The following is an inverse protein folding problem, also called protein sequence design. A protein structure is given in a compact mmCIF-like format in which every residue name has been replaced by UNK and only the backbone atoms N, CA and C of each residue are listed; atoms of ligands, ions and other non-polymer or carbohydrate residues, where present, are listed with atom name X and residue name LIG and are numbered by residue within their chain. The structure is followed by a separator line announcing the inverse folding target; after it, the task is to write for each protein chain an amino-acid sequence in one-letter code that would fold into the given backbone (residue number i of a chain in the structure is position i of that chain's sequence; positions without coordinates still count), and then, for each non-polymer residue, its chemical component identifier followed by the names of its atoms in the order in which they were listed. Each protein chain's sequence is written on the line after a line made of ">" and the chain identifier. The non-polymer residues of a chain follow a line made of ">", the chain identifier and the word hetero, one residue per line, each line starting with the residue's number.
data_IF_459156857290
#
_entry.id   IF_459156857290
#
_cell.length_a   1.000
_cell.length_b   1.000
_cell.length_c   1.000
_cell.angle_alpha   90.00
_cell.angle_beta   90.00
_cell.angle_gamma   90.00
#
_symmetry.space_group_name_H-M   'P 1'
#
loop_
_entity.id
_entity.type
_entity.pdbx_description
1 polymer ?
#
# COMPACT_ATOMS: atom_id res chain seq x y z
N UNK A 1 -15.52 7.60 2.12
CA UNK A 1 -14.01 8.57 2.27
C UNK A 1 -13.69 8.34 1.24
N UNK A 2 -12.85 9.64 0.70
CA UNK A 2 -12.24 9.93 -0.56
C UNK A 2 -11.18 9.52 -0.47
N UNK A 3 -10.76 8.95 -1.62
CA UNK A 3 -9.23 8.44 -1.98
C UNK A 3 -8.03 8.31 -2.90
N UNK A 4 -7.04 8.93 -2.80
CA UNK A 4 -6.49 9.05 -4.29
C UNK A 4 -5.12 8.03 -4.15
N UNK A 5 -5.24 6.73 -4.31
CA UNK A 5 -4.54 5.67 -5.16
C UNK A 5 -3.83 5.28 -6.07
N UNK A 6 -2.36 5.37 -6.01
CA UNK A 6 -1.53 5.12 -7.07
C UNK A 6 -0.92 3.70 -6.46
N UNK A 7 -1.09 2.73 -7.63
CA UNK A 7 -0.19 1.85 -7.46
C UNK A 7 1.21 2.15 -8.80
N UNK A 8 1.99 1.50 -8.29
CA UNK A 8 3.18 1.57 -9.69
C UNK A 8 4.24 0.42 -10.19
N UNK A 9 4.92 0.22 -10.71
CA UNK A 9 5.74 -0.82 -10.77
C UNK A 9 6.07 -1.16 -12.24
N UNK A 10 6.85 -1.95 -12.84
CA UNK A 10 6.92 -2.01 -14.35
C UNK A 10 6.09 -2.69 -15.32
N UNK A 11 6.06 -2.59 -16.28
CA UNK A 11 5.50 -3.06 -17.71
C UNK A 11 5.80 -4.85 -17.48
N UNK A 12 4.54 -5.62 -17.28
CA UNK A 12 4.23 -6.41 -17.28
C UNK A 12 4.09 -7.60 -15.51
N UNK A 13 3.67 -6.30 -14.48
CA UNK A 13 3.85 -6.77 -12.98
C UNK A 13 1.94 -6.76 -12.74
N UNK A 14 1.22 -6.26 -14.18
CA UNK A 14 -0.11 -6.44 -13.90
C UNK A 14 -0.51 -4.99 -13.08
N UNK A 15 0.34 -4.29 -13.07
CA UNK A 15 -0.09 -2.35 -12.14
C UNK A 15 -1.38 -2.04 -13.10
N UNK A 16 -1.53 -2.35 -14.06
CA UNK A 16 -2.67 -1.19 -15.04
C UNK A 16 -4.09 -1.96 -14.56
N UNK A 17 -3.97 -3.50 -14.61
CA UNK A 17 -4.93 -4.03 -14.11
C UNK A 17 -5.48 -4.28 -12.77
N UNK A 18 -4.30 -4.10 -11.64
CA UNK A 18 -4.80 -4.34 -10.77
C UNK A 18 -5.60 -2.81 -10.38
N UNK A 19 -5.41 -1.76 -10.72
CA UNK A 19 -6.08 -0.32 -10.78
C UNK A 19 -6.91 -0.67 -11.53
N UNK A 20 -7.32 -0.86 -12.63
CA UNK A 20 -8.69 -1.23 -13.12
C UNK A 20 -9.29 -2.05 -12.32
N UNK A 21 -9.13 -3.29 -11.83
CA UNK A 21 -9.95 -3.88 -10.73
C UNK A 21 -10.68 -2.77 -9.85
N UNK A 22 -9.18 -2.10 -8.73
CA UNK A 22 -9.36 -1.37 -7.70
C UNK A 22 -10.68 -0.34 -8.17
N UNK A 23 -10.65 0.09 -9.11
CA UNK A 23 -11.79 0.80 -9.48
C UNK A 23 -13.05 0.59 -10.07
N UNK A 24 -13.02 -0.78 -10.21
CA UNK A 24 -14.69 -1.54 -10.62
C UNK A 24 -14.90 -1.96 -9.25
N UNK A 25 -14.00 -1.93 -8.03
CA UNK A 25 -13.86 -2.41 -7.08
C UNK A 25 -15.13 -1.90 -6.43
N UNK A 26 -14.41 -0.45 -6.35
CA UNK A 26 -15.31 0.76 -5.94
C UNK A 26 -16.24 1.45 -6.48
N UNK A 27 -16.57 1.39 -7.74
CA UNK A 27 -17.37 2.07 -8.63
C UNK A 27 -19.13 0.89 -9.41
N UNK A 28 -18.58 -0.34 -9.40
CA UNK A 28 -19.18 -1.48 -9.73
C UNK A 28 -20.09 -2.21 -8.31
N UNK A 29 -18.77 -1.87 -7.64
CA UNK A 29 -19.58 -3.08 -6.76
C UNK A 29 -19.23 -2.60 -5.00
N UNK A 30 -18.95 -1.47 -4.96
CA UNK A 30 -19.32 -0.46 -3.74
C UNK A 30 -20.05 0.52 -3.69
N UNK A 31 -20.95 1.22 -4.72
CA UNK A 31 -21.81 1.94 -5.28
C UNK A 31 -21.30 3.27 -4.98
N UNK A 32 -19.68 3.40 -5.35
CA UNK A 32 -19.18 4.67 -5.21
C UNK A 32 -18.77 5.37 -6.88
N UNK A 33 -18.32 6.06 -6.72
CA UNK A 33 -17.73 7.09 -8.11
C UNK A 33 -16.10 6.65 -8.66
N UNK A 34 -16.00 6.16 -9.48
CA UNK A 34 -14.64 5.94 -9.47
C UNK A 34 -13.96 6.32 -10.73
N UNK A 35 -12.42 7.28 -10.75
CA UNK A 35 -11.68 7.16 -11.73
C UNK A 35 -10.46 6.56 -11.98
N UNK A 36 -10.23 6.05 -13.23
CA UNK A 36 -9.01 5.11 -13.23
C UNK A 36 -8.17 5.93 -14.36
N UNK A 37 -7.68 6.21 -14.24
CA UNK A 37 -6.21 6.74 -15.27
C UNK A 37 -4.65 5.85 -15.09
N UNK A 38 -4.34 5.90 -16.55
CA UNK A 38 -2.91 4.95 -16.45
C UNK A 38 -1.66 6.44 -16.98
N UNK A 39 -0.47 5.72 -16.06
CA UNK A 39 0.71 5.96 -16.91
C UNK A 39 1.87 5.16 -17.89
N UNK A 40 2.52 4.80 -18.27
CA UNK A 40 3.14 3.69 -18.85
C UNK A 40 4.50 4.94 -19.95
N UNK A 41 5.69 4.22 -19.24
CA UNK A 41 6.75 4.79 -20.32
C UNK A 41 6.86 4.79 -21.71
N UNK A 42 7.99 5.52 -22.72
CA UNK A 42 7.85 4.95 -24.18
C UNK A 42 8.68 3.61 -24.46
N UNK A 43 8.98 2.89 -23.62
CA UNK A 43 9.28 1.63 -24.08
C UNK A 43 7.81 0.50 -23.47
N UNK A 44 7.32 0.06 -24.50
CA UNK A 44 5.88 -0.92 -24.50
C UNK A 44 6.25 -1.98 -23.00
N UNK A 45 7.25 -2.41 -22.66
CA UNK A 45 7.67 -3.51 -21.77
C UNK A 45 8.72 -3.07 -20.68
N UNK A 46 8.97 -3.73 -19.55
CA UNK A 46 10.15 -3.33 -18.71
C UNK A 46 10.06 -1.75 -18.32
N UNK A 47 9.80 -0.61 -19.14
CA UNK A 47 9.03 0.82 -18.78
C UNK A 47 8.40 0.71 -17.23
N UNK A 48 8.78 1.88 -16.30
CA UNK A 48 7.82 2.32 -15.13
C UNK A 48 6.47 2.34 -15.93
N UNK A 49 5.55 2.13 -14.90
CA UNK A 49 3.90 1.85 -15.19
C UNK A 49 3.45 2.17 -13.85
N UNK A 50 2.09 3.26 -14.19
CA UNK A 50 1.51 3.65 -13.02
C UNK A 50 0.03 3.74 -13.12
N UNK A 51 -1.02 2.70 -12.08
CA UNK A 51 -2.20 3.33 -12.17
C UNK A 51 -2.78 4.36 -10.68
N UNK A 52 -3.63 5.26 -11.31
CA UNK A 52 -4.07 6.07 -10.84
C UNK A 52 -5.51 5.67 -10.55
N UNK A 53 -6.18 5.55 -9.30
CA UNK A 53 -7.34 5.59 -9.09
C UNK A 53 -8.10 6.91 -7.94
N UNK A 54 -8.93 7.73 -7.92
CA UNK A 54 -9.29 8.31 -7.64
C UNK A 54 -11.09 7.88 -6.99
N UNK A 55 -11.43 8.10 -5.74
CA UNK A 55 -12.68 7.07 -4.94
C UNK A 55 -13.45 7.98 -4.75
N UNK A 56 -14.72 8.57 -4.72
CA UNK A 56 -14.99 9.01 -3.93
C UNK A 56 -16.56 8.86 -4.11
N UNK A 57 -17.55 9.11 -2.91
CA UNK A 57 -18.85 9.02 -2.48
C UNK A 57 -19.66 10.09 -3.32
N UNK A 58 -18.95 11.15 -4.16
CA UNK A 58 -19.75 12.00 -4.74
C UNK A 58 -18.85 12.60 -6.01
N UNK A 59 -19.73 12.80 -7.34
CA UNK A 59 -19.03 12.39 -8.80
C UNK A 59 -17.90 13.34 -8.63
N UNK A 60 -16.44 12.48 -9.35
CA UNK A 60 -15.70 12.84 -9.38
C UNK A 60 -15.69 14.30 -10.28
N UNK A 61 -14.77 15.70 -10.20
CA UNK A 61 -14.62 16.39 -11.24
C UNK A 61 -13.15 16.82 -11.58
N UNK A 62 -12.55 16.28 -10.88
CA UNK A 62 -10.72 16.26 -11.21
C UNK A 62 -9.94 14.85 -11.26
N UNK A 63 -9.67 14.15 -12.25
CA UNK A 63 -9.38 13.20 -12.31
C UNK A 63 -7.42 12.93 -11.52
N UNK A 64 -7.16 13.72 -11.87
CA UNK A 64 -5.67 14.45 -11.74
C UNK A 64 -5.47 14.01 -10.19
N UNK A 65 -4.45 12.95 -9.73
CA UNK A 65 -3.39 13.12 -8.63
C UNK A 65 -2.41 13.85 -8.26
N UNK A 66 -2.53 14.86 -7.89
CA UNK A 66 -1.60 15.67 -7.02
C UNK A 66 -0.59 14.99 -5.74
N UNK A 67 -1.25 14.92 -5.14
CA UNK A 67 -0.63 14.69 -3.94
C UNK A 67 -2.15 12.86 -3.17
N UNK A 68 -1.21 11.41 -3.35
CA UNK A 68 -2.10 10.49 -3.06
C UNK A 68 -2.07 10.08 -1.40
N UNK A 69 -3.12 9.73 -0.90
CA UNK A 69 -3.60 9.04 -0.05
C UNK A 69 -2.82 7.96 0.14
N UNK A 70 -2.96 6.91 -0.80
CA UNK A 70 -2.44 5.53 -1.07
C UNK A 70 -0.96 5.29 -1.64
N UNK A 71 -0.24 5.02 -1.93
CA UNK A 71 1.16 4.55 -2.97
C UNK A 71 1.24 3.09 -2.72
N UNK A 72 1.66 2.13 -3.56
CA UNK A 72 1.39 0.82 -3.79
C UNK A 72 2.41 0.69 -4.79
N UNK A 73 3.54 -0.24 -4.38
CA UNK A 73 4.44 0.22 -4.49
C UNK A 73 5.33 -0.95 -5.01
N UNK A 74 5.71 -1.74 -6.21
CA UNK A 74 5.93 -2.70 -6.26
C UNK A 74 7.59 -2.43 -7.34
N UNK A 75 7.60 -1.65 -7.15
CA UNK A 75 9.77 -1.70 -7.83
C UNK A 75 10.11 -0.37 -7.58
N UNK A 76 11.33 -0.14 -7.38
CA UNK A 76 12.21 1.28 -6.58
C UNK A 76 11.62 2.12 -7.27
N UNK A 77 11.96 2.27 -8.74
CA UNK A 77 12.15 3.23 -9.72
C UNK A 77 10.59 3.72 -9.25
N UNK A 78 9.36 3.09 -9.56
CA UNK A 78 8.36 3.78 -8.82
C UNK A 78 7.73 4.17 -7.51
N UNK A 79 8.33 3.46 -6.55
CA UNK A 79 8.62 4.11 -4.81
C UNK A 79 9.49 5.42 -5.10
N UNK A 80 10.66 5.83 -6.19
CA UNK A 80 11.42 6.77 -5.62
C UNK A 80 10.49 7.90 -6.46
N UNK A 81 10.14 7.66 -7.49
CA UNK A 81 9.17 8.18 -8.44
C UNK A 81 8.39 9.16 -8.03
N UNK A 82 7.63 8.79 -7.23
CA UNK A 82 6.22 9.06 -6.55
C UNK A 82 5.93 9.16 -5.33
N UNK A 83 7.09 8.63 -4.27
CA UNK A 83 6.74 9.33 -2.55
C UNK A 83 6.93 9.97 -2.08
N UNK A 84 7.83 10.89 -2.97
CA UNK A 84 7.39 12.61 -2.67
C UNK A 84 6.11 13.54 -2.96
N UNK A 85 5.07 12.84 -3.66
CA UNK A 85 3.79 13.30 -3.51
C UNK A 85 2.69 12.56 -2.65
N UNK A 86 3.41 11.91 -1.64
CA UNK A 86 2.44 11.73 -0.40
C UNK A 86 1.75 12.56 0.23
N UNK A 87 0.44 12.59 0.04
CA UNK A 87 -0.49 13.60 1.01
C UNK A 87 -0.33 13.63 2.47
N UNK A 88 -0.67 13.93 3.27
CA UNK A 88 -0.89 14.11 4.64
C UNK A 88 -1.32 13.23 5.20
N UNK A 89 -0.72 12.45 6.35
CA UNK A 89 -1.07 10.84 6.96
C UNK A 89 -1.32 9.82 5.91
N UNK A 90 -0.24 9.95 4.33
CA UNK A 90 -0.75 9.09 3.57
C UNK A 90 -0.01 7.34 3.34
N UNK A 91 -0.58 6.38 3.49
CA UNK A 91 -0.02 5.04 3.67
C UNK A 91 0.88 4.74 2.58
N UNK A 92 1.82 4.18 3.07
CA UNK A 92 2.89 3.36 1.85
C UNK A 92 2.54 1.99 1.88
N UNK A 93 2.83 1.37 0.85
CA UNK A 93 2.43 -0.34 0.56
C UNK A 93 3.70 -0.79 -0.14
N UNK A 94 4.76 -1.34 0.09
CA UNK A 94 5.73 -2.20 -0.50
C UNK A 94 5.59 -3.75 -0.73
N UNK A 95 6.07 -4.22 -2.22
CA UNK A 95 6.85 -5.59 -1.77
C UNK A 95 8.20 -5.13 -1.44
N UNK A 96 8.56 -6.31 -0.04
CA UNK A 96 9.55 -5.38 0.96
C UNK A 96 10.85 -6.50 -0.16
N UNK A 97 10.88 -7.04 -1.10
CA UNK A 97 11.94 -8.03 -1.76
C UNK A 97 12.35 -7.01 -3.15
N UNK A 98 11.21 -5.65 -3.11
CA UNK A 98 11.60 -5.32 -4.70
C UNK A 98 11.95 -3.57 -4.33
N UNK A 99 11.47 -3.27 -3.27
CA UNK A 99 11.71 -1.93 -2.36
C UNK A 99 12.70 -1.65 -1.25
N UNK A 100 13.64 -0.85 -1.54
CA UNK A 100 14.76 -0.96 -0.52
C UNK A 100 14.19 0.72 0.00
N UNK A 101 14.19 0.87 1.43
CA UNK A 101 13.88 2.07 1.82
C UNK A 101 15.16 2.48 2.62
N UNK A 102 15.95 2.07 2.66
CA UNK A 102 17.31 2.33 3.37
C UNK A 102 17.99 3.79 3.33
N UNK A 103 17.75 4.11 1.80
CA UNK A 103 17.81 5.43 1.18
C UNK A 103 17.38 6.59 1.82
N UNK A 104 16.18 6.29 2.45
CA UNK A 104 15.30 7.11 3.08
C UNK A 104 15.43 8.24 4.38
N UNK A 105 15.25 9.57 4.07
CA UNK A 105 15.63 10.15 5.35
C UNK A 105 15.17 9.30 7.20
N UNK A 106 15.67 9.45 8.04
CA UNK A 106 15.26 8.75 9.74
C UNK A 106 13.80 8.88 9.50
N UNK A 107 13.66 10.05 9.72
CA UNK A 107 12.18 10.48 9.33
C UNK A 107 11.08 10.12 9.06
N UNK A 108 11.33 9.22 7.53
CA UNK A 108 10.28 9.25 6.77
C UNK A 108 9.40 8.12 7.19
N UNK A 109 10.01 7.16 8.17
CA UNK A 109 8.98 5.96 8.60
C UNK A 109 8.29 6.53 9.83
N UNK A 110 8.74 7.55 10.18
CA UNK A 110 7.73 8.38 11.20
C UNK A 110 6.61 9.53 10.62
N UNK A 111 6.66 9.86 9.56
CA UNK A 111 5.63 10.91 8.51
C UNK A 111 4.23 9.93 7.82
N UNK A 112 4.78 8.57 7.85
CA UNK A 112 4.21 8.18 6.99
C UNK A 112 4.08 6.25 7.77
N UNK A 113 2.55 6.11 7.86
CA UNK A 113 2.64 4.86 8.02
C UNK A 113 3.07 3.65 6.67
N UNK A 114 3.97 2.89 6.97
CA UNK A 114 4.59 1.84 5.80
C UNK A 114 4.21 0.51 5.94
N UNK A 115 3.92 0.20 5.37
CA UNK A 115 3.17 -1.82 5.07
C UNK A 115 4.39 -2.28 4.11
N UNK A 116 4.31 -3.53 4.91
CA UNK A 116 5.31 -4.25 3.94
C UNK A 116 4.96 -5.45 4.09
N UNK A 117 5.41 -6.09 2.27
CA UNK A 117 4.69 -7.57 2.50
C UNK A 117 5.83 -8.38 1.38
N UNK A 118 6.14 -9.32 1.39
CA UNK A 118 6.85 -9.58 0.25
C UNK A 118 5.83 -10.79 -0.55
N UNK A 119 5.37 -9.88 -1.24
CA UNK A 119 4.38 -10.71 -2.64
C UNK A 119 4.52 -11.06 -3.42
N UNK A 120 6.13 -10.45 -3.99
CA UNK A 120 6.67 -11.34 -4.91
C UNK A 120 7.06 -12.84 -4.87
N UNK A 121 7.82 -13.18 -3.09
CA UNK A 121 8.99 -13.83 -3.04
C UNK A 121 7.40 -15.62 -1.99
N UNK A 122 6.16 -14.65 -2.04
CA UNK A 122 4.82 -15.13 -1.37
C UNK A 122 4.05 -15.71 -3.16
N UNK A 123 4.30 -15.20 -3.54
CA UNK A 123 3.39 -15.60 -4.92
C UNK A 123 4.17 -16.55 -5.74
N UNK A 124 5.36 -16.60 -5.78
CA UNK A 124 6.07 -17.78 -6.11
C UNK A 124 6.46 -18.78 -5.43
N UNK A 125 6.28 -19.01 -4.13
CA UNK A 125 6.62 -19.58 -2.54
C UNK A 125 5.03 -20.78 -2.57
N UNK A 126 4.11 -19.98 -2.59
CA UNK A 126 2.61 -20.61 -1.60
C UNK A 126 2.25 -20.68 -3.11
N UNK A 127 2.03 -20.23 -4.20
CA UNK A 127 0.77 -20.19 -5.21
C UNK A 127 1.81 -20.52 -6.70
N UNK A 128 3.20 -20.56 -6.65
CA UNK A 128 4.09 -21.13 -8.06
C UNK A 128 3.88 -20.05 -9.27
N UNK A 129 3.57 -19.17 -8.61
CA UNK A 129 3.21 -18.40 -9.93
C UNK A 129 3.27 -16.57 -9.87
N UNK A 130 4.53 -16.73 -9.74
CA UNK A 130 4.93 -14.72 -9.40
C UNK A 130 3.82 -13.74 -10.54
N UNK A 131 3.38 -14.06 -11.95
CA UNK A 131 2.05 -13.01 -12.32
C UNK A 131 0.85 -12.41 -11.53
N UNK A 132 0.84 -13.42 -10.59
CA UNK A 132 -0.41 -12.82 -9.57
C UNK A 132 0.18 -12.02 -8.17
N UNK A 133 1.56 -11.67 -8.39
CA UNK A 133 1.98 -10.66 -7.36
C UNK A 133 0.71 -9.40 -7.17
N UNK A 134 0.41 -8.73 -7.84
CA UNK A 134 -0.60 -7.50 -8.18
C UNK A 134 -1.55 -7.77 -7.23
N UNK A 135 -2.02 -8.96 -7.88
CA UNK A 135 -3.26 -9.41 -7.18
C UNK A 135 -3.51 -10.06 -5.50
N UNK A 136 -2.07 -10.59 -4.92
CA UNK A 136 -1.83 -10.28 -3.70
C UNK A 136 -1.41 -8.84 -3.30
N UNK A 137 -0.67 -7.64 -3.66
CA UNK A 137 -0.67 -6.76 -3.26
C UNK A 137 -1.78 -5.84 -2.98
N UNK A 138 -2.88 -6.51 -4.06
CA UNK A 138 -4.35 -5.74 -3.84
C UNK A 138 -4.90 -6.35 -2.85
N UNK A 139 -5.16 -7.18 -2.85
CA UNK A 139 -5.42 -8.02 -1.26
C UNK A 139 -4.57 -7.24 0.08
N UNK A 140 -3.87 -7.11 -0.38
CA UNK A 140 -3.16 -6.62 0.89
C UNK A 140 -3.17 -5.22 1.25
N UNK A 141 -3.42 -3.91 0.07
CA UNK A 141 -3.97 -2.56 0.12
C UNK A 141 -5.31 -2.72 0.47
N UNK A 142 -6.00 -3.63 0.15
CA UNK A 142 -7.55 -3.75 0.08
C UNK A 142 -7.83 -3.85 1.77
N UNK A 143 -6.51 -4.79 2.33
CA UNK A 143 -6.94 -4.92 3.92
C UNK A 143 -6.28 -4.11 4.76
N UNK A 144 -5.21 -3.04 4.17
CA UNK A 144 -5.06 -2.28 5.32
C UNK A 144 -5.54 -1.20 4.90
N UNK A 145 -6.07 -0.21 4.01
CA UNK A 145 -6.66 0.66 3.31
C UNK A 145 -8.20 0.57 3.89
N UNK A 146 -9.36 -0.18 4.08
CA UNK A 146 -10.21 -0.43 3.77
C UNK A 146 -10.66 0.32 2.69
N UNK A 147 -10.19 0.89 1.54
CA UNK A 147 -10.57 1.89 0.67
C UNK A 147 -11.52 1.05 -0.25
N UNK A 148 -11.44 -0.47 -0.79
CA UNK A 148 -12.94 -0.81 -0.92
C UNK A 148 -13.71 -2.26 0.02
N UNK A 149 -14.45 -2.71 -0.01
CA UNK A 149 -15.24 -3.59 0.59
C UNK A 149 -14.10 -5.09 0.55
N UNK A 150 -13.82 -5.94 1.23
CA UNK A 150 -13.41 -7.12 0.68
C UNK A 150 -14.41 -8.44 -0.64
N UNK A 151 -16.03 -8.08 -0.33
CA UNK A 151 -16.70 -8.38 -1.27
C UNK A 151 -16.29 -7.75 -2.51
N UNK A 152 -16.37 -6.01 -2.54
CA UNK A 152 -15.92 -5.74 -3.85
C UNK A 152 -15.05 -6.37 -4.53
N UNK A 153 -14.20 -5.82 -3.54
CA UNK A 153 -12.76 -6.35 -4.00
C UNK A 153 -12.71 -7.84 -5.09
N UNK A 154 -13.02 -8.92 -4.08
CA UNK A 154 -13.48 -10.35 -4.45
C UNK A 154 -13.86 -10.30 -5.82
N UNK A 155 -15.07 -9.93 -5.82
CA UNK A 155 -15.76 -9.99 -6.88
C UNK A 155 -15.06 -9.07 -8.33
N UNK A 156 -14.38 -8.13 -8.01
CA UNK A 156 -13.91 -7.71 -9.18
C UNK A 156 -12.60 -8.35 -9.74
N UNK A 157 -12.52 -9.18 -8.80
CA UNK A 157 -11.32 -9.96 -9.32
C UNK A 157 -11.77 -11.05 -9.94
N UNK A 158 -13.08 -11.90 -9.21
CA UNK A 158 -13.15 -12.74 -10.42
C UNK A 158 -14.11 -11.96 -11.88
N UNK A 159 -14.13 -11.45 -11.71
CA UNK A 159 -14.70 -10.33 -13.40
C UNK A 159 -13.66 -10.52 -14.24
N UNK A 160 -12.60 -9.22 -13.96
CA UNK A 160 -11.20 -9.20 -14.82
C UNK A 160 -10.69 -10.07 -15.11
N UNK A 161 -10.19 -11.07 -13.77
CA UNK A 161 -8.63 -12.12 -14.24
C UNK A 161 -8.97 -12.88 -15.04
N UNK A 162 -7.77 -13.56 -16.30
CA UNK A 162 -8.38 -13.96 -17.22
C UNK A 162 -8.88 -15.27 -17.11
N UNK A 163 -9.83 -15.81 -17.87
CA UNK A 163 -10.33 -17.14 -18.01
C UNK A 163 -9.46 -17.99 -17.58
N UNK A 164 -9.90 -19.24 -16.69
CA UNK A 164 -9.01 -20.12 -16.22
C UNK A 164 -8.53 -19.98 -15.34
N UNK A 165 -7.64 -18.85 -14.38
CA UNK A 165 -7.11 -18.57 -13.70
C UNK A 165 -8.05 -18.19 -12.17
N UNK A 166 -9.29 -18.04 -12.28
CA UNK A 166 -9.99 -17.62 -10.92
C UNK A 166 -9.48 -18.03 -9.65
N UNK A 167 -9.22 -19.94 -9.59
CA UNK A 167 -8.67 -19.85 -7.99
C UNK A 167 -7.36 -19.46 -8.22
N UNK A 168 -6.22 -19.01 -8.89
CA UNK A 168 -4.95 -18.68 -9.10
C UNK A 168 -5.26 -17.27 -8.73
N UNK A 169 -5.86 -16.43 -8.94
CA UNK A 169 -6.36 -14.95 -8.54
C UNK A 169 -7.11 -14.90 -7.16
N UNK A 170 -7.51 -16.26 -7.05
CA UNK A 170 -8.77 -15.71 -5.37
C UNK A 170 -7.47 -16.28 -4.56
N UNK A 171 -7.27 -17.33 -5.00
CA UNK A 171 -6.13 -17.50 -3.82
C UNK A 171 -4.75 -16.37 -3.36
N UNK A 172 -4.38 -15.51 -4.50
CA UNK A 172 -3.35 -14.78 -4.07
C UNK A 172 -4.37 -13.49 -3.45
N UNK A 173 -5.39 -13.63 -3.72
CA UNK A 173 -5.94 -12.15 -3.31
C UNK A 173 -6.18 -12.10 -1.62
N UNK A 174 -6.62 -13.73 -1.48
CA UNK A 174 -6.96 -14.03 -0.39
C UNK A 174 -5.85 -14.03 0.74
N UNK A 175 -4.22 -14.42 -0.01
CA UNK A 175 -3.35 -14.49 0.84
C UNK A 175 -3.16 -13.12 1.09
N UNK A 176 -3.39 -12.21 -0.12
CA UNK A 176 -2.87 -10.30 0.34
C UNK A 176 -3.81 -9.86 1.60
N UNK A 177 -5.16 -10.77 1.92
CA UNK A 177 -6.46 -9.65 2.42
C UNK A 177 -6.23 -10.67 4.13
N UNK A 178 -5.37 -11.77 4.15
CA UNK A 178 -5.28 -11.98 5.20
C UNK A 178 -3.66 -11.95 6.06
N UNK A 179 -3.01 -11.28 5.21
CA UNK A 179 -1.64 -11.10 5.59
C UNK A 179 -1.31 -9.97 6.69
N UNK A 180 -0.98 -10.86 8.04
CA UNK A 180 -0.78 -10.11 9.01
C UNK A 180 0.23 -9.49 9.30
N UNK A 181 0.29 -8.03 9.38
CA UNK A 181 0.92 -7.06 9.26
C UNK A 181 1.74 -6.99 10.60
N UNK A 182 3.16 -7.19 10.83
CA UNK A 182 4.07 -7.36 12.27
C UNK A 182 3.21 -5.82 12.55
N UNK A 183 3.45 -6.14 14.37
CA UNK A 183 3.02 -5.13 14.75
C UNK A 183 4.46 -4.31 15.17
N UNK A 184 4.71 -2.61 15.13
CA UNK A 184 5.41 -1.78 15.26
C UNK A 184 6.05 -1.95 16.23
N UNK A 185 7.89 -2.52 16.56
CA UNK A 185 8.08 -2.89 17.98
C UNK A 185 7.91 -1.16 18.48
N UNK A 186 7.28 -0.57 19.06
CA UNK A 186 7.43 0.26 19.66
C UNK A 186 8.79 0.74 20.70
N UNK A 187 9.96 1.56 19.67
CA UNK A 187 10.64 1.55 20.98
C UNK A 187 10.32 2.39 22.37
N UNK A 188 10.67 2.21 23.15
CA UNK A 188 10.47 2.64 24.47
C UNK A 188 10.91 4.36 24.91
N UNK A 189 9.89 5.37 24.82
CA UNK A 189 10.34 6.49 25.32
C UNK A 189 11.75 6.02 26.33
N UNK A 190 12.68 6.81 26.44
CA UNK A 190 13.26 6.85 27.84
C UNK A 190 13.33 7.24 28.68
N UNK A 191 12.94 6.24 29.91
CA UNK A 191 12.44 6.85 31.21
C UNK A 191 13.34 8.30 31.17
N UNK A 192 11.90 9.20 32.00
CA UNK A 192 12.89 10.17 32.46
C UNK A 192 13.53 10.24 34.11
N UNK A 193 15.37 10.80 33.43
CA UNK A 193 15.98 10.88 34.72
C UNK A 193 15.16 11.42 36.01
N UNK A 194 15.25 10.70 37.09
CA UNK A 194 15.00 11.28 38.68
C UNK A 194 15.60 12.48 38.61
N UNK A 195 15.33 13.44 39.11
CA UNK A 195 16.07 14.66 39.78
C UNK A 195 16.61 14.14 40.95
N UNK A 196 17.47 14.52 41.71
CA UNK A 196 18.57 14.40 42.56
C UNK A 196 17.90 15.24 43.30
N UNK A 197 17.04 14.12 44.55
CA UNK A 197 16.31 14.64 46.10
C UNK A 197 17.36 15.91 46.53
N UNK A 198 16.62 17.09 47.10
CA UNK A 198 17.31 17.92 48.07
C UNK A 198 17.27 16.98 49.53
N UNK A 199 19.20 17.70 49.57
CA UNK A 199 19.11 17.20 51.60
C UNK A 199 18.10 18.25 52.07
N UNK A 200 17.63 17.67 53.04
CA UNK A 200 17.07 18.47 54.10
C UNK A 200 17.96 18.21 55.45
N UNK A 201 18.38 19.20 56.23
CA UNK A 201 19.05 19.14 57.23
C UNK A 201 18.42 18.38 58.37
N UNK A 202 19.32 17.42 58.91
CA UNK A 202 18.93 17.21 60.27
C UNK A 202 19.75 17.99 61.24
N UNK A 203 19.44 18.76 61.71
CA UNK A 203 19.84 19.22 63.36
C UNK A 203 19.94 17.71 64.59
N UNK A 204 20.14 17.82 65.32
CA UNK A 204 20.33 17.41 66.71
C UNK A 204 21.56 17.49 67.56
N UNK A 205 21.73 18.05 68.49
CA UNK A 205 22.41 17.75 70.14
C UNK A 205 23.73 18.02 69.81
N UNK A 206 24.69 18.88 70.25
CA UNK A 206 24.93 18.84 71.53
C UNK A 206 25.26 20.15 72.35
#
# INVERSE_FOLDING_TARGET
>A
MDARVRITGFGGQGVIMAGYILGQAASVHDDRHAIFTQSYGPEARGSACSAQIVISDLPILNPFIKQQDVLCAMSQEGFDKFVNSMAKDGIVLIDEDLVDLSGLPPDFESRYPIYRIPATRLAEKEIGKRIVTNIMMLGFLASVTGVVTKGAIQTAVANVAPRGTEKLNADALNFGLAFEIPAKKTESKPKPKSKPKAAEAKDQTK
#
